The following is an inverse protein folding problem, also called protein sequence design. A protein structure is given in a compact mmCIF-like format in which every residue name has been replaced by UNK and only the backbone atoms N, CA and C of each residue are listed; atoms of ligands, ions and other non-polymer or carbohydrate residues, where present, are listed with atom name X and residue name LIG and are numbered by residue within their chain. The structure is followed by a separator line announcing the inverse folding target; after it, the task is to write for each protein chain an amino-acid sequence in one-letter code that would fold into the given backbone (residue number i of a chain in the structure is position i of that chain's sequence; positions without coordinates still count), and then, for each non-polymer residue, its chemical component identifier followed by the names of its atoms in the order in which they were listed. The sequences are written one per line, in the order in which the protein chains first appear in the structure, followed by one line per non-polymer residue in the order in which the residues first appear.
data_IF_586405703171
#
_entry.id   IF_586405703171
#
_cell.length_a   1.000
_cell.length_b   1.000
_cell.length_c   1.000
_cell.angle_alpha   90.00
_cell.angle_beta   90.00
_cell.angle_gamma   90.00
#
_symmetry.space_group_name_H-M   'P 1'
#
loop_
_entity.id
_entity.type
_entity.pdbx_description
1 polymer ?
#
# COMPACT_ATOMS: atom_id res chain seq x y z
N UNK A 1 30.30 -22.19 30.44
CA UNK A 1 29.40 -23.11 29.32
C UNK A 1 28.80 -21.45 28.58
N UNK A 2 29.78 -21.94 27.06
CA UNK A 2 29.04 -20.44 26.60
C UNK A 2 28.11 -20.38 25.63
N UNK A 3 27.26 -19.67 25.89
CA UNK A 3 25.86 -19.45 24.97
C UNK A 3 26.10 -18.43 23.72
N UNK A 4 26.07 -19.07 22.41
CA UNK A 4 25.97 -19.32 21.42
C UNK A 4 24.72 -18.18 20.90
N UNK A 5 25.48 -16.48 20.61
CA UNK A 5 24.33 -15.69 19.96
C UNK A 5 24.29 -16.01 18.47
N UNK A 6 23.07 -16.29 18.07
CA UNK A 6 22.63 -16.61 16.98
C UNK A 6 22.89 -15.32 16.48
N UNK A 7 23.68 -15.71 15.04
CA UNK A 7 23.49 -14.10 14.40
C UNK A 7 22.11 -14.36 13.12
N UNK A 8 21.54 -13.05 13.35
CA UNK A 8 20.14 -12.71 12.77
C UNK A 8 20.68 -12.54 11.46
N UNK A 9 20.35 -13.01 10.56
CA UNK A 9 20.34 -12.83 8.37
C UNK A 9 20.13 -11.90 8.25
N UNK A 10 20.23 -10.96 7.61
CA UNK A 10 19.96 -9.96 6.88
C UNK A 10 18.61 -9.91 6.28
N UNK A 11 17.59 -11.24 5.62
CA UNK A 11 16.82 -12.00 5.29
C UNK A 11 15.45 -11.94 6.07
N UNK A 12 15.88 -11.96 7.70
CA UNK A 12 15.01 -11.78 9.25
C UNK A 12 14.80 -10.30 9.18
N UNK A 13 15.48 -9.48 8.84
CA UNK A 13 15.39 -8.01 8.97
C UNK A 13 14.15 -7.56 7.72
N UNK A 14 14.00 -7.94 6.60
CA UNK A 14 13.12 -7.29 6.16
C UNK A 14 11.61 -7.42 6.40
N UNK A 15 11.20 -8.89 6.94
CA UNK A 15 10.18 -9.44 7.29
C UNK A 15 9.38 -8.61 8.64
N UNK A 16 10.41 -8.20 9.15
CA UNK A 16 10.20 -7.19 10.66
C UNK A 16 9.52 -6.04 10.08
N UNK A 17 10.53 -5.18 8.80
CA UNK A 17 10.08 -4.36 8.49
C UNK A 17 8.81 -3.65 8.12
N UNK A 18 8.38 -4.62 7.13
CA UNK A 18 6.91 -4.86 6.24
C UNK A 18 5.90 -4.80 7.54
N UNK A 19 5.39 -5.52 8.63
CA UNK A 19 5.41 -5.90 9.60
C UNK A 19 4.36 -4.47 10.82
N UNK A 20 5.92 -3.88 10.62
CA UNK A 20 6.11 -2.91 11.53
C UNK A 20 5.49 -1.46 10.81
N UNK A 21 5.25 -1.15 9.48
CA UNK A 21 4.96 -0.20 8.73
C UNK A 21 3.12 -0.50 8.85
N UNK A 22 2.72 -1.45 8.99
CA UNK A 22 1.26 -1.68 9.40
C UNK A 22 0.92 -0.92 10.93
N UNK A 23 1.70 -1.48 11.47
CA UNK A 23 1.66 -1.35 13.04
C UNK A 23 1.80 0.47 13.37
N UNK A 24 3.09 0.66 12.92
CA UNK A 24 3.44 2.85 12.12
C UNK A 24 2.08 3.08 11.97
N UNK A 25 1.53 2.71 10.84
CA UNK A 25 0.52 3.80 10.35
C UNK A 25 -0.62 3.50 11.10
N UNK A 26 -1.20 2.15 11.52
CA UNK A 26 -2.59 1.94 12.75
C UNK A 26 -2.10 3.21 14.19
N UNK A 27 -0.85 3.19 14.38
CA UNK A 27 -0.26 3.99 15.41
C UNK A 27 0.09 5.41 15.05
N UNK A 28 0.05 5.89 13.72
CA UNK A 28 0.20 7.48 13.67
C UNK A 28 -1.55 7.67 13.35
N UNK A 29 -2.28 6.52 12.71
CA UNK A 29 -3.94 7.24 13.16
C UNK A 29 -4.14 7.20 14.82
N UNK A 30 -4.10 6.04 15.61
CA UNK A 30 -4.12 6.20 17.08
C UNK A 30 -3.08 7.60 17.92
N UNK A 31 -1.88 7.74 17.01
CA UNK A 31 -0.97 9.18 17.74
C UNK A 31 -1.75 10.31 17.19
N UNK A 32 -2.34 10.82 15.95
CA UNK A 32 -3.25 11.82 15.72
C UNK A 32 -4.48 11.62 15.80
N UNK A 33 -5.26 10.43 16.49
CA UNK A 33 -6.50 10.90 16.85
C UNK A 33 -6.94 9.61 18.22
N UNK A 34 -6.85 9.93 19.47
CA UNK A 34 -6.66 9.12 20.07
C UNK A 34 -7.77 8.50 20.91
N UNK A 35 -9.13 9.46 20.70
CA UNK A 35 -10.30 9.59 20.50
C UNK A 35 -11.12 7.61 20.08
N UNK A 36 -10.84 7.54 18.93
CA UNK A 36 -11.72 6.86 17.62
C UNK A 36 -10.88 5.28 17.65
N UNK A 37 -11.92 4.72 18.07
CA UNK A 37 -11.68 3.13 18.18
C UNK A 37 -11.08 2.90 16.49
N UNK A 38 -10.05 2.55 15.83
CA UNK A 38 -10.04 1.95 14.42
C UNK A 38 -10.95 1.00 14.05
N UNK A 39 -11.71 0.78 13.23
CA UNK A 39 -12.45 0.24 11.92
C UNK A 39 -11.05 -1.03 11.90
N UNK A 40 -11.19 -1.80 12.71
CA UNK A 40 -10.41 -3.25 12.20
C UNK A 40 -10.80 -3.89 10.45
N UNK A 41 -10.24 -4.07 10.07
CA UNK A 41 -10.87 -4.52 8.76
C UNK A 41 -10.92 -6.14 9.24
N UNK A 42 -12.24 -6.30 8.69
CA UNK A 42 -12.93 -7.32 9.52
C UNK A 42 -12.24 -8.70 8.91
N UNK A 43 -11.49 -8.90 9.66
CA UNK A 43 -10.04 -10.48 9.29
C UNK A 43 -11.19 -11.75 8.90
N UNK A 44 -11.78 -12.20 7.63
CA UNK A 44 -12.41 -13.21 7.69
C UNK A 44 -10.72 -14.24 8.20
N UNK A 45 -10.73 -15.12 9.70
CA UNK A 45 -9.63 -16.38 8.79
C UNK A 45 -10.34 -16.63 8.17
N UNK A 46 -9.50 -17.43 7.54
CA UNK A 46 -9.50 -18.17 6.31
C UNK A 46 -8.13 -19.05 5.54
N UNK A 47 -7.42 -20.47 6.16
CA UNK A 47 -6.01 -21.03 5.93
C UNK A 47 -5.14 -20.21 5.74
N UNK A 48 -4.51 -20.06 6.66
CA UNK A 48 -2.61 -20.29 7.10
C UNK A 48 -2.12 -21.39 5.49
N UNK A 49 -1.64 -20.63 4.51
CA UNK A 49 -0.90 -20.93 3.12
C UNK A 49 0.52 -21.56 3.74
N UNK A 50 0.70 -23.10 3.81
CA UNK A 50 2.47 -22.86 4.54
C UNK A 50 3.31 -22.59 3.29
N UNK A 51 3.70 -21.83 2.88
CA UNK A 51 4.61 -21.70 1.49
C UNK A 51 5.84 -22.16 1.77
N UNK A 52 6.05 -23.58 1.85
CA UNK A 52 7.65 -24.23 1.73
C UNK A 52 8.37 -23.50 1.03
N UNK A 53 9.85 -23.05 1.17
CA UNK A 53 10.92 -22.12 0.58
C UNK A 53 11.46 -23.47 -0.54
N UNK A 54 11.24 -23.29 -1.69
CA UNK A 54 12.50 -24.26 -2.24
C UNK A 54 12.94 -23.18 -3.29
N UNK A 55 14.12 -23.03 -3.70
CA UNK A 55 14.72 -21.99 -4.27
C UNK A 55 14.64 -23.24 -5.87
N UNK A 56 14.26 -22.34 -6.81
CA UNK A 56 14.27 -22.92 -8.35
C UNK A 56 13.66 -21.99 -9.07
N UNK A 57 14.88 -20.68 -9.96
CA UNK A 57 14.07 -20.08 -11.23
C UNK A 57 13.08 -18.98 -11.08
N UNK A 58 13.20 -17.76 -11.27
CA UNK A 58 12.33 -16.59 -11.24
C UNK A 58 11.40 -16.99 -12.46
N UNK A 59 9.88 -17.00 -11.57
CA UNK A 59 8.96 -17.58 -12.61
C UNK A 59 8.52 -15.58 -13.40
N UNK A 60 7.83 -15.36 -13.87
CA UNK A 60 6.91 -14.11 -13.92
C UNK A 60 5.83 -13.65 -13.59
N UNK A 61 5.67 -14.88 -12.20
CA UNK A 61 4.56 -15.02 -11.47
C UNK A 61 4.03 -13.74 -10.98
N UNK A 62 4.86 -13.07 -10.37
CA UNK A 62 4.44 -11.63 -9.91
C UNK A 62 3.43 -10.61 -10.64
N UNK A 63 3.42 -10.73 -11.96
CA UNK A 63 2.82 -9.94 -12.75
C UNK A 63 1.33 -10.51 -12.38
N UNK A 64 0.95 -11.92 -12.32
CA UNK A 64 -0.36 -12.18 -12.50
C UNK A 64 -1.52 -12.03 -11.41
N UNK A 65 -0.62 -12.05 -10.16
CA UNK A 65 -1.23 -11.67 -8.86
C UNK A 65 -1.64 -10.07 -8.50
N UNK A 66 -0.75 -9.09 -9.51
CA UNK A 66 -0.82 -7.48 -9.66
C UNK A 66 -2.24 -7.25 -10.21
N UNK A 67 -2.26 -8.30 -12.10
CA UNK A 67 -3.31 -7.70 -12.63
C UNK A 67 -4.90 -8.56 -11.91
N UNK A 68 -4.60 -9.67 -11.31
CA UNK A 68 -5.85 -10.37 -10.60
C UNK A 68 -6.34 -9.13 -9.42
N UNK A 69 -5.00 -8.01 -8.68
CA UNK A 69 -6.00 -7.35 -7.67
C UNK A 69 -6.36 -6.06 -8.99
N UNK A 70 -5.76 -5.81 -9.92
CA UNK A 70 -6.30 -4.42 -10.93
C UNK A 70 -7.82 -4.95 -11.58
N UNK A 71 -8.01 -6.53 -11.56
CA UNK A 71 -9.67 -6.67 -12.36
C UNK A 71 -10.48 -6.35 -10.92
N UNK A 72 -10.22 -5.97 -9.86
CA UNK A 72 -11.02 -5.95 -9.14
C UNK A 72 -11.41 -4.43 -9.14
N UNK A 73 -12.88 -4.11 -8.46
CA UNK A 73 -13.86 -3.09 -9.49
C UNK A 73 -13.22 -1.60 -8.49
N UNK A 74 -12.50 -1.74 -7.73
CA UNK A 74 -12.77 -0.64 -6.74
C UNK A 74 -10.88 0.10 -7.24
N UNK A 75 -9.86 -0.94 -8.34
CA UNK A 75 -8.57 -0.84 -8.75
C UNK A 75 -8.53 -0.23 -9.68
N UNK A 76 -9.73 -0.17 -10.69
CA UNK A 76 -10.05 0.28 -11.79
C UNK A 76 -9.88 1.31 -12.35
N UNK A 77 -9.71 2.05 -11.02
CA UNK A 77 -9.97 3.49 -11.00
C UNK A 77 -8.90 4.42 -10.41
N UNK A 78 -8.07 5.52 -10.12
CA UNK A 78 -7.15 5.76 -9.87
C UNK A 78 -7.93 6.43 -8.12
N UNK A 79 -6.85 5.75 -6.86
CA UNK A 79 -7.76 6.49 -6.09
C UNK A 79 -7.90 7.89 -5.65
N UNK A 80 -6.87 8.58 -5.96
CA UNK A 80 -6.78 10.35 -5.41
C UNK A 80 -7.92 10.91 -6.42
N UNK A 81 -8.30 10.41 -7.01
CA UNK A 81 -9.69 11.25 -7.79
C UNK A 81 -10.60 10.45 -9.18
N UNK A 82 -10.40 9.27 -9.10
CA UNK A 82 -11.18 8.34 -9.88
C UNK A 82 -11.10 8.26 -11.20
N UNK A 83 -9.85 8.70 -12.20
CA UNK A 83 -9.43 8.11 -13.42
C UNK A 83 -9.30 7.16 -13.64
N UNK A 84 -10.25 6.56 -14.70
CA UNK A 84 -9.89 4.94 -14.98
C UNK A 84 -8.28 4.81 -15.68
N UNK A 85 -8.40 3.40 -15.46
CA UNK A 85 -7.01 2.79 -15.89
C UNK A 85 -5.77 3.13 -15.20
N UNK A 86 -6.11 3.13 -13.78
CA UNK A 86 -4.53 3.75 -13.27
C UNK A 86 -3.26 2.39 -13.96
N UNK A 87 -2.03 3.74 -13.98
CA UNK A 87 -0.77 2.62 -14.65
C UNK A 87 0.41 2.63 -13.73
N UNK A 88 0.07 3.44 -12.37
CA UNK A 88 0.89 3.21 -11.12
C UNK A 88 0.19 2.92 -10.03
N UNK A 89 1.28 2.41 -9.24
CA UNK A 89 0.93 2.06 -7.79
C UNK A 89 1.80 2.55 -6.88
N UNK A 90 1.33 2.84 -5.37
CA UNK A 90 1.88 2.92 -4.02
C UNK A 90 1.77 1.59 -3.49
N UNK A 91 3.06 0.75 -3.82
CA UNK A 91 2.77 -0.17 -3.51
C UNK A 91 3.18 -0.56 -1.76
N UNK A 92 3.53 0.41 -0.60
CA UNK A 92 2.92 0.17 0.63
C UNK A 92 2.40 1.13 1.13
N UNK A 93 1.46 1.62 0.32
CA UNK A 93 0.42 2.30 0.26
C UNK A 93 -0.63 1.30 0.24
N UNK A 94 -0.43 0.42 -0.48
CA UNK A 94 -2.06 -0.56 -1.51
C UNK A 94 -3.01 0.15 -2.42
N UNK A 95 -2.67 1.34 -2.94
CA UNK A 95 -3.46 1.91 -3.94
C UNK A 95 -2.91 2.23 -5.81
N UNK A 96 -3.26 2.17 -6.50
CA UNK A 96 -3.53 2.65 -8.00
C UNK A 96 -3.84 3.80 -8.15
N UNK A 97 -2.63 4.32 -8.62
CA UNK A 97 -3.09 6.03 -9.25
C UNK A 97 -2.64 5.95 -10.67
N UNK A 98 -3.30 7.08 -11.03
CA UNK A 98 -2.96 7.60 -12.52
C UNK A 98 -1.48 8.49 -12.70
N UNK A 99 -1.42 8.95 -13.70
CA UNK A 99 -0.36 9.49 -13.98
C UNK A 99 0.01 11.05 -13.61
N UNK A 100 -0.56 11.74 -13.40
CA UNK A 100 -1.47 13.27 -13.10
C UNK A 100 -1.48 13.34 -11.48
N UNK A 101 -1.10 12.17 -10.79
CA UNK A 101 -0.68 12.54 -9.38
C UNK A 101 0.39 11.25 -9.03
N UNK A 102 0.99 10.31 -9.81
CA UNK A 102 2.25 9.87 -9.33
C UNK A 102 3.37 10.85 -8.88
N UNK A 103 3.41 12.32 -9.82
CA UNK A 103 4.46 12.86 -9.25
C UNK A 103 4.23 13.61 -7.88
N UNK A 104 3.04 14.08 -7.43
CA UNK A 104 2.66 14.10 -6.08
C UNK A 104 3.18 12.90 -5.33
N UNK A 105 2.89 11.89 -5.02
CA UNK A 105 3.33 10.67 -4.47
C UNK A 105 4.60 10.33 -4.47
N UNK A 106 5.37 10.86 -5.96
CA UNK A 106 7.13 10.47 -6.09
C UNK A 106 7.51 11.54 -4.74
N UNK A 107 7.48 12.86 -4.83
CA UNK A 107 7.43 13.91 -3.98
C UNK A 107 7.53 13.65 -2.76
N UNK A 108 6.56 12.77 -2.47
CA UNK A 108 6.48 12.41 -0.52
C UNK A 108 7.55 11.59 -0.11
N UNK A 109 8.67 10.97 -1.34
CA UNK A 109 9.84 10.20 -1.04
C UNK A 109 9.14 8.60 -0.81
N UNK A 110 9.99 7.78 -1.18
CA UNK A 110 9.87 6.03 -0.80
C UNK A 110 9.39 5.46 0.36
N UNK A 111 9.54 6.37 1.84
CA UNK A 111 9.58 5.74 2.61
C UNK A 111 8.21 6.23 2.87
N UNK A 112 7.18 7.45 2.62
CA UNK A 112 5.89 7.66 2.68
C UNK A 112 4.92 6.65 1.39
N UNK A 113 5.26 6.91 -0.08
CA UNK A 113 4.98 6.56 -1.29
C UNK A 113 5.87 5.75 -1.87
N UNK A 114 5.88 4.45 -2.17
CA UNK A 114 6.74 3.88 -3.40
C UNK A 114 5.85 3.39 -4.16
N UNK A 115 6.26 4.64 -5.24
CA UNK A 115 5.50 4.62 -6.70
C UNK A 115 6.31 3.60 -7.35
N UNK A 116 5.95 2.73 -7.94
CA UNK A 116 6.21 2.12 -9.26
C UNK A 116 5.08 1.94 -10.49
N UNK A 117 5.68 1.53 -11.35
CA UNK A 117 4.69 1.59 -13.03
C UNK A 117 4.32 -0.16 -12.88
N UNK A 118 2.79 -0.44 -13.11
CA UNK A 118 2.02 -1.43 -12.92
C UNK A 118 2.99 -2.35 -14.76
N UNK A 119 3.75 -1.64 -15.45
CA UNK A 119 4.44 -2.43 -16.22
C UNK A 119 5.40 -2.85 -16.14
N UNK A 120 6.07 -2.63 -15.10
CA UNK A 120 7.39 -2.62 -14.66
C UNK A 120 7.69 -4.51 -14.98
N UNK A 121 8.81 -4.32 -15.25
CA UNK A 121 9.19 -5.49 -15.86
C UNK A 121 9.37 -6.91 -14.24
N UNK A 122 9.63 -6.49 -13.67
CA UNK A 122 9.77 -6.97 -12.12
C UNK A 122 9.45 -6.00 -11.00
N UNK A 123 8.66 -6.64 -10.53
CA UNK A 123 7.79 -6.33 -9.06
C UNK A 123 8.56 -7.59 -8.33
N UNK A 124 8.90 -6.96 -7.10
CA UNK A 124 9.45 -8.20 -6.03
C UNK A 124 7.83 -8.45 -5.20
N UNK A 125 8.33 -9.74 -4.65
CA UNK A 125 6.78 -10.31 -4.06
C UNK A 125 6.52 -9.67 -2.71
N UNK A 126 7.89 -8.90 -2.42
CA UNK A 126 7.50 -7.94 -1.04
C UNK A 126 6.68 -7.12 -1.28
N UNK A 127 6.78 -6.44 -2.32
CA UNK A 127 5.57 -5.34 -2.95
C UNK A 127 4.70 -6.02 -3.51
N UNK A 128 4.34 -6.58 -3.74
CA UNK A 128 2.98 -7.67 -4.23
C UNK A 128 2.12 -7.70 -3.15
N UNK A 129 3.07 -8.41 -2.00
CA UNK A 129 1.94 -8.83 -1.14
C UNK A 129 1.74 -7.95 -0.18
N UNK A 130 2.74 -6.54 -0.31
CA UNK A 130 2.24 -5.13 0.21
C UNK A 130 0.96 -4.75 -0.20
N UNK A 131 0.86 -4.88 -1.80
CA UNK A 131 -0.55 -4.29 -2.46
C UNK A 131 -1.44 -5.66 -1.99
N UNK A 132 -1.26 -6.32 -1.52
CA UNK A 132 -2.53 -7.42 -1.22
C UNK A 132 -2.82 -7.40 0.08
N UNK A 133 -1.61 -6.65 1.32
CA UNK A 133 -2.51 -6.89 2.40
C UNK A 133 -3.16 -5.90 2.71
N UNK A 134 -3.06 -4.62 2.19
CA UNK A 134 -4.20 -3.72 1.98
C UNK A 134 -5.33 -4.01 0.79
N UNK A 135 -5.22 -4.79 0.14
CA UNK A 135 -6.28 -5.07 -1.23
C UNK A 135 -6.97 -3.89 -2.15
N UNK A 136 -7.92 -3.70 -1.68
CA UNK A 136 -8.62 -3.18 -3.04
C UNK A 136 -8.38 -1.41 -2.36
N UNK A 137 -8.83 -0.24 -3.03
CA UNK A 137 -8.06 1.39 -2.98
C UNK A 137 -9.22 1.78 -2.29
N UNK A 138 -10.50 0.88 -1.93
CA UNK A 138 -11.57 1.32 -1.42
C UNK A 138 -11.06 0.94 0.46
N UNK A 139 -10.48 -0.62 0.54
CA UNK A 139 -9.51 -0.80 1.57
C UNK A 139 -8.64 0.50 2.18
N UNK A 140 -7.91 1.38 1.67
CA UNK A 140 -7.13 2.24 1.33
C UNK A 140 -7.69 3.19 2.14
N UNK A 141 -8.78 3.51 1.33
CA UNK A 141 -9.45 4.86 1.71
C UNK A 141 -10.27 4.58 3.23
N UNK A 142 -10.70 3.21 3.39
CA UNK A 142 -10.90 3.26 4.50
C UNK A 142 -9.90 3.32 5.90
N UNK A 143 -8.58 3.17 5.48
CA UNK A 143 -7.57 3.86 6.68
C UNK A 143 -7.28 5.29 6.52
N UNK A 144 -6.99 5.75 4.93
CA UNK A 144 -6.23 6.69 5.07
C UNK A 144 -6.89 8.00 4.80
N UNK A 145 -8.46 7.37 4.55
CA UNK A 145 -9.57 8.37 4.50
C UNK A 145 -10.39 8.62 5.46
N UNK A 146 -10.29 7.63 5.94
CA UNK A 146 -11.44 7.52 7.65
C UNK A 146 -11.58 8.85 8.45
N UNK A 147 -10.69 9.33 8.39
CA UNK A 147 -10.39 11.30 8.99
C UNK A 147 -10.51 12.22 8.00
N UNK A 148 -11.00 12.70 7.19
CA UNK A 148 -11.13 13.47 6.28
C UNK A 148 -11.11 15.14 6.70
N UNK A 149 -10.57 15.88 7.95
CA UNK A 149 -11.11 17.49 8.09
C UNK A 149 -12.75 17.82 8.01
N UNK A 150 -12.96 18.44 8.51
CA UNK A 150 -14.15 19.42 7.88
C UNK A 150 -13.61 20.41 6.62
N UNK A 151 -14.24 20.63 5.35
CA UNK A 151 -14.02 21.23 4.50
C UNK A 151 -12.71 20.82 3.50
N UNK A 152 -12.71 19.96 4.00
CA UNK A 152 -11.50 19.04 3.08
C UNK A 152 -12.18 17.81 2.24
N UNK A 153 -12.08 17.77 0.56
CA UNK A 153 -12.96 17.39 0.65
C UNK A 153 -12.05 16.17 -0.54
N UNK A 154 -11.91 14.84 -1.09
CA UNK A 154 -11.29 13.97 -1.91
C UNK A 154 -11.27 15.06 -3.19
N UNK A 155 -10.18 15.53 -4.20
CA UNK A 155 -10.20 16.15 -5.65
C UNK A 155 -11.37 15.54 -6.35
N UNK A 156 -11.63 16.31 -7.49
CA UNK A 156 -12.01 15.96 -8.68
C UNK A 156 -11.64 15.86 -9.81
N UNK A 157 -11.46 15.18 -10.67
CA UNK A 157 -10.32 14.66 -11.88
C UNK A 157 -10.15 16.19 -12.16
N UNK A 158 -10.89 16.94 -12.51
CA UNK A 158 -10.74 18.67 -13.01
C UNK A 158 -9.71 19.35 -11.76
N UNK A 159 -9.64 18.96 -10.55
CA UNK A 159 -9.28 19.96 -9.51
C UNK A 159 -7.70 20.28 -9.68
N UNK A 160 -7.05 21.28 -9.37
CA UNK A 160 -5.82 21.85 -9.83
C UNK A 160 -4.77 20.88 -8.91
N UNK A 161 -3.16 21.25 -9.67
CA UNK A 161 -2.36 19.75 -9.43
C UNK A 161 -2.03 20.45 -7.57
N UNK A 162 -2.51 22.02 -7.20
CA UNK A 162 -2.24 22.35 -5.80
C UNK A 162 -3.14 21.61 -5.03
N UNK A 163 -4.53 21.80 -5.41
CA UNK A 163 -5.65 21.17 -4.62
C UNK A 163 -5.59 19.90 -4.12
N UNK A 164 -4.80 19.10 -5.25
CA UNK A 164 -4.59 17.40 -5.02
C UNK A 164 -3.35 17.04 -4.31
N UNK A 165 -2.41 17.98 -4.51
CA UNK A 165 -0.78 17.47 -3.88
C UNK A 165 -1.58 17.83 -2.48
N UNK A 166 -2.29 19.20 -2.06
CA UNK A 166 -2.45 19.49 -0.47
C UNK A 166 -3.63 18.13 0.11
N UNK A 167 -4.28 17.47 -1.01
CA UNK A 167 -5.04 16.48 -0.36
C UNK A 167 -4.18 15.79 0.20
N UNK A 168 -3.49 14.61 -1.00
CA UNK A 168 -2.64 13.69 -0.92
C UNK A 168 -1.43 13.65 0.24
N UNK A 169 -1.01 15.14 1.04
CA UNK A 169 -0.04 15.68 1.78
C UNK A 169 -0.66 15.89 3.24
N UNK A 170 -1.77 15.57 3.42
CA UNK A 170 -2.67 15.82 4.74
C UNK A 170 -3.63 14.91 4.72
N UNK A 171 -3.61 13.94 4.27
CA UNK A 171 -4.36 12.57 4.37
C UNK A 171 -3.73 11.83 4.26
#
# INVERSE_FOLDING_TARGET
MMKTRKRITNNQKSNLNSRLIGYVLIWIGLVRYPDKQPVHPRWKTSKRMTHRSSALGKTPSGNRRLQDLLQQRRNRTCDDYGAPDPKWASANIGVFICLKRCGVHRCLGVHISKVLPMTLDSWSDAEIDAMIEVGENASANSIYEAYIPQGISKPRPDATQKDCSKFIRNT
#
